data_IF_206905628360
#
_entry.id   IF_206905628360
#
_cell.length_a   1.000
_cell.length_b   1.000
_cell.length_c   1.000
_cell.angle_alpha   90.00
_cell.angle_beta   90.00
_cell.angle_gamma   90.00
#
_symmetry.space_group_name_H-M   'P 1'
#
loop_
_entity.id
_entity.type
_entity.pdbx_description
1 polymer ?
#
# COMPACT_ATOMS: atom_id res chain seq x y z
N UNK A 1 9.50 1.53 -8.45
CA UNK A 1 8.64 2.03 -6.97
C UNK A 1 7.71 3.32 -7.95
N UNK A 2 6.72 2.87 -7.13
CA UNK A 2 5.08 4.29 -7.72
C UNK A 2 5.53 5.28 -7.02
N UNK A 3 5.17 6.68 -6.91
CA UNK A 3 5.47 7.50 -6.38
C UNK A 3 4.20 7.98 -6.05
N UNK A 4 2.74 7.43 -6.57
CA UNK A 4 1.22 7.64 -5.75
C UNK A 4 1.33 6.40 -4.73
N UNK A 5 1.84 5.45 -5.04
CA UNK A 5 1.50 4.91 -3.94
C UNK A 5 2.15 5.12 -2.41
N UNK A 6 3.44 5.86 -2.62
CA UNK A 6 4.22 6.37 -1.36
C UNK A 6 3.29 7.63 -0.39
N UNK A 7 2.82 8.73 -1.55
CA UNK A 7 2.03 9.72 -1.20
C UNK A 7 0.86 9.36 -0.68
N UNK A 8 0.37 8.42 -0.95
CA UNK A 8 -1.22 7.58 -0.23
C UNK A 8 -0.91 7.09 0.82
N UNK A 9 0.14 6.24 0.99
CA UNK A 9 0.72 5.52 1.97
C UNK A 9 0.97 6.55 3.14
N UNK A 10 1.78 7.78 2.93
CA UNK A 10 2.17 8.36 4.25
C UNK A 10 1.14 9.59 4.60
N UNK A 11 -0.16 9.66 3.58
CA UNK A 11 -1.24 9.85 4.15
C UNK A 11 -2.35 9.52 4.69
N UNK A 12 -2.35 7.88 4.95
CA UNK A 12 -3.26 7.76 5.66
C UNK A 12 -2.15 6.43 6.81
N UNK A 13 -1.23 6.29 6.71
CA UNK A 13 -0.06 5.81 7.81
C UNK A 13 -0.04 6.32 9.27
N UNK A 14 -0.27 8.08 9.14
CA UNK A 14 -0.17 8.18 10.93
C UNK A 14 -1.47 8.23 11.68
N UNK A 15 -2.58 7.90 10.86
CA UNK A 15 -3.80 7.14 11.23
C UNK A 15 -3.98 5.51 11.39
N UNK A 16 -2.69 4.73 10.99
CA UNK A 16 -2.91 3.91 11.67
C UNK A 16 -2.26 2.82 12.77
N UNK A 17 -2.47 1.95 13.32
CA UNK A 17 -1.88 0.92 14.14
C UNK A 17 -0.78 0.55 13.76
N UNK A 18 0.26 0.84 13.46
CA UNK A 18 1.71 -0.19 12.97
C UNK A 18 1.97 -1.59 13.36
N UNK A 19 1.20 -1.63 14.18
CA UNK A 19 1.00 -2.86 15.14
C UNK A 19 1.07 -4.06 15.01
N UNK A 20 -0.38 -3.34 14.63
CA UNK A 20 -1.11 -4.54 13.56
C UNK A 20 -1.03 -5.05 12.38
N UNK A 21 -0.52 -5.80 11.88
CA UNK A 21 -0.10 -6.43 11.05
C UNK A 21 -1.18 -6.97 9.82
N UNK A 22 -2.11 -7.05 9.87
CA UNK A 22 -3.32 -7.27 9.34
C UNK A 22 -3.98 -6.25 8.50
N UNK A 23 -3.68 -4.82 9.21
CA UNK A 23 -4.11 -3.75 8.94
C UNK A 23 -3.00 -3.21 7.89
N UNK A 24 -1.62 -3.32 8.51
CA UNK A 24 -0.56 -3.08 7.13
C UNK A 24 -0.79 -3.95 5.68
N UNK A 25 -1.28 -4.72 5.91
CA UNK A 25 -1.26 -5.75 5.14
C UNK A 25 -2.41 -5.42 3.87
N UNK A 26 -2.92 -4.72 4.25
CA UNK A 26 -4.49 -3.78 3.81
C UNK A 26 -3.51 -2.53 2.72
N UNK A 27 -2.88 -1.84 2.92
CA UNK A 27 -1.52 -0.91 3.01
C UNK A 27 -0.73 -1.23 1.85
N UNK A 28 -0.27 -2.72 1.66
CA UNK A 28 1.09 -3.51 0.60
C UNK A 28 0.45 -3.08 -0.62
N UNK A 29 1.58 -2.95 -1.67
CA UNK A 29 1.19 -2.57 -2.77
C UNK A 29 0.59 -4.15 -3.32
N UNK A 30 0.69 -4.88 -3.08
CA UNK A 30 -0.22 -6.33 -3.49
C UNK A 30 -1.84 -6.65 -2.85
N UNK A 31 -1.70 -5.23 -2.01
CA UNK A 31 -3.38 -5.42 -1.25
C UNK A 31 -4.40 -5.08 -2.48
N UNK A 32 -5.37 -6.32 -2.37
CA UNK A 32 -6.79 -6.07 -3.31
C UNK A 32 -7.62 -4.89 -2.91
N UNK A 33 -6.99 -4.23 -2.00
CA UNK A 33 -8.28 -2.96 -1.19
C UNK A 33 -7.20 -1.92 -1.92
N UNK A 34 -6.60 -2.20 -2.51
CA UNK A 34 -5.73 -0.62 -2.92
C UNK A 34 -6.64 -0.24 -4.55
N UNK A 35 -6.10 1.11 -4.28
CA UNK A 35 -6.62 1.52 -6.10
C UNK A 35 -5.57 1.27 -7.27
N UNK A 36 -6.15 0.35 -8.76
CA UNK A 36 -5.01 0.31 -9.26
C UNK A 36 -3.89 0.49 -9.72
N UNK A 37 -3.67 1.81 -10.02
CA UNK A 37 -3.18 2.90 -10.13
C UNK A 37 -1.68 3.18 -8.36
N UNK A 38 -2.21 2.16 -7.42
CA UNK A 38 -1.30 2.09 -6.19
C UNK A 38 -0.71 0.81 -6.11
N UNK A 39 -1.26 -0.30 -7.23
CA UNK A 39 -0.54 -1.47 -7.18
C UNK A 39 0.90 -1.78 -7.79
N UNK A 40 1.88 -2.27 -7.31
CA UNK A 40 3.35 -2.14 -8.35
C UNK A 40 2.75 -3.63 -9.14
N UNK A 41 2.94 -2.92 -10.63
CA UNK A 41 3.16 -4.08 -11.45
C UNK A 41 3.65 -5.37 -11.57
N UNK A 42 3.27 -6.18 -10.74
CA UNK A 42 4.88 -7.31 -10.92
C UNK A 42 5.20 -7.53 -12.03
N UNK A 43 6.47 -7.41 -12.37
CA UNK A 43 7.62 -7.65 -13.19
C UNK A 43 7.69 -9.17 -12.45
N UNK A 44 6.67 -9.61 -13.19
CA UNK A 44 6.79 -11.44 -13.38
C UNK A 44 7.99 -11.48 -14.96
N UNK A 45 9.39 -12.16 -14.64
CA UNK A 45 9.77 -13.12 -15.35
C UNK A 45 9.44 -14.35 -15.56
#
# INVERSE_FOLDING_TARGET
MNPFYLSYLFEELPNIDTTDQTKLAEFLPWSPTLPQDCHVPNKSK
#
